data_IF_355417178010
#
_entry.id   IF_355417178010
#
_cell.length_a   1.000
_cell.length_b   1.000
_cell.length_c   1.000
_cell.angle_alpha   90.00
_cell.angle_beta   90.00
_cell.angle_gamma   90.00
#
_symmetry.space_group_name_H-M   'P 1'
#
loop_
_entity.id
_entity.type
_entity.pdbx_description
1 polymer ?
#
# COMPACT_ATOMS: atom_id res chain seq x y z
N UNK A 1 11.27 -1.59 7.67
CA UNK A 1 13.11 -1.71 8.09
C UNK A 1 13.09 -2.95 6.67
N UNK A 2 13.42 -2.26 5.88
CA UNK A 2 13.79 -2.31 4.54
C UNK A 2 14.25 -4.00 4.00
N UNK A 3 14.70 -4.35 4.88
CA UNK A 3 15.44 -6.32 4.88
C UNK A 3 13.93 -7.16 5.22
N UNK A 4 13.11 -6.83 6.25
CA UNK A 4 11.65 -7.19 6.45
C UNK A 4 10.93 -7.45 5.49
N UNK A 5 10.46 -6.06 4.67
CA UNK A 5 9.74 -5.90 3.25
C UNK A 5 10.30 -6.84 1.92
N UNK A 6 11.70 -6.75 1.91
CA UNK A 6 12.59 -7.25 0.68
C UNK A 6 12.11 -8.97 1.12
N UNK A 7 12.17 -9.56 2.33
CA UNK A 7 11.97 -11.13 2.47
C UNK A 7 10.61 -11.28 2.15
N UNK A 8 9.93 -10.77 2.70
CA UNK A 8 7.87 -11.04 2.54
C UNK A 8 8.20 -10.60 0.96
N UNK A 9 8.36 -9.77 0.28
CA UNK A 9 8.27 -9.44 -1.29
C UNK A 9 9.18 -11.20 -1.94
N UNK A 10 10.08 -11.36 -1.47
CA UNK A 10 10.56 -12.64 -2.12
C UNK A 10 9.68 -13.67 -1.51
N UNK A 11 9.49 -13.87 -0.16
CA UNK A 11 8.16 -14.95 -0.12
C UNK A 11 7.22 -15.01 -0.71
N UNK A 12 6.42 -13.90 -0.93
CA UNK A 12 5.37 -13.37 -2.28
C UNK A 12 5.94 -14.02 -3.50
N UNK A 13 6.30 -13.71 -3.67
CA UNK A 13 7.65 -13.89 -5.44
C UNK A 13 7.33 -15.78 -5.88
N UNK A 14 8.06 -16.21 -4.59
CA UNK A 14 8.27 -17.57 -4.58
C UNK A 14 6.72 -18.94 -4.85
N UNK A 15 6.03 -18.16 -4.00
CA UNK A 15 4.82 -19.05 -3.52
C UNK A 15 3.46 -18.48 -4.56
N UNK A 16 3.85 -17.88 -5.67
CA UNK A 16 3.21 -17.34 -6.51
C UNK A 16 2.44 -18.87 -7.58
N UNK A 17 3.23 -19.48 -7.86
CA UNK A 17 2.76 -20.71 -8.11
C UNK A 17 1.65 -21.65 -7.47
N UNK A 18 1.64 -21.58 -6.21
CA UNK A 18 0.92 -22.51 -4.96
C UNK A 18 -0.38 -21.49 -5.16
N UNK A 19 -0.03 -19.91 -5.12
CA UNK A 19 -1.46 -19.11 -5.03
C UNK A 19 -2.36 -19.51 -6.12
N UNK A 20 -1.35 -19.40 -7.65
CA UNK A 20 -2.18 -19.77 -8.82
C UNK A 20 -2.40 -20.84 -9.32
N UNK A 21 -2.04 -22.01 -8.47
CA UNK A 21 -2.62 -23.47 -8.38
C UNK A 21 -4.16 -23.26 -7.22
N UNK A 22 -3.97 -22.11 -6.36
CA UNK A 22 -5.69 -22.12 -5.46
C UNK A 22 -6.21 -21.63 -6.16
N UNK A 23 -6.68 -20.90 -7.23
CA UNK A 23 -7.09 -19.78 -7.90
C UNK A 23 -7.61 -18.59 -7.21
N UNK A 24 -6.71 -18.15 -6.41
CA UNK A 24 -6.72 -16.76 -5.17
C UNK A 24 -5.84 -16.05 -5.99
N UNK A 25 -6.80 -14.82 -6.46
CA UNK A 25 -6.02 -13.51 -7.28
C UNK A 25 -5.78 -12.63 -6.17
N UNK A 26 -4.34 -12.21 -6.47
CA UNK A 26 -3.46 -11.08 -5.44
C UNK A 26 -2.89 -10.48 -6.56
N UNK A 27 -2.35 -9.52 -6.04
CA UNK A 27 -1.33 -8.20 -6.37
C UNK A 27 0.33 -9.03 -6.33
N UNK A 28 0.67 -8.76 -7.50
CA UNK A 28 2.21 -8.71 -7.98
C UNK A 28 3.06 -8.00 -7.05
N UNK A 29 3.39 -6.80 -6.29
CA UNK A 29 3.81 -6.73 -5.30
C UNK A 29 3.55 -5.55 -4.30
N UNK A 30 3.69 -5.81 -3.30
CA UNK A 30 2.98 -5.45 -1.80
C UNK A 30 4.15 -4.50 -1.48
N UNK A 31 3.18 -3.41 -0.96
CA UNK A 31 4.07 -1.86 -0.41
C UNK A 31 3.25 -1.67 1.29
N UNK A 32 3.12 -2.64 2.09
CA UNK A 32 2.64 -2.59 3.52
C UNK A 32 3.55 -3.07 4.46
N UNK A 33 4.46 -3.91 4.22
CA UNK A 33 5.49 -3.83 5.59
C UNK A 33 6.35 -2.69 5.66
N UNK A 34 6.20 -1.96 6.17
CA UNK A 34 7.45 -0.93 6.95
C UNK A 34 7.94 -0.44 5.61
N UNK A 35 6.89 0.02 4.52
CA UNK A 35 7.83 0.87 2.90
C UNK A 35 7.54 2.24 3.49
N UNK A 36 6.71 3.32 4.15
CA UNK A 36 7.22 4.38 5.04
C UNK A 36 6.56 4.27 6.16
N UNK A 37 7.06 4.87 7.18
CA UNK A 37 6.37 5.06 9.01
C UNK A 37 5.53 6.44 8.16
N UNK A 38 4.91 7.39 7.15
CA UNK A 38 3.93 8.12 7.16
C UNK A 38 4.15 8.18 5.75
N UNK A 39 2.53 7.54 5.08
CA UNK A 39 2.49 7.85 3.61
C UNK A 39 1.51 9.16 3.66
N UNK A 40 2.69 10.36 3.56
CA UNK A 40 2.61 11.70 3.10
C UNK A 40 2.25 11.56 1.28
N UNK A 41 2.08 12.68 1.14
CA UNK A 41 1.64 13.46 -0.23
C UNK A 41 3.13 13.29 -0.99
N UNK A 42 4.65 13.56 -0.43
CA UNK A 42 5.83 13.32 -1.16
C UNK A 42 6.31 11.99 -0.96
N UNK A 43 5.96 11.33 -0.27
CA UNK A 43 5.81 9.34 -0.45
C UNK A 43 5.07 8.99 -1.37
N UNK A 44 4.01 9.28 -1.66
CA UNK A 44 2.78 9.04 -2.96
C UNK A 44 3.16 9.15 -3.95
N UNK A 45 3.71 10.67 -4.61
CA UNK A 45 4.54 11.15 -5.58
C UNK A 45 5.58 10.20 -5.72
N UNK A 46 6.66 10.07 -4.88
CA UNK A 46 7.83 9.23 -5.00
C UNK A 46 7.39 7.70 -5.44
N UNK A 47 6.51 7.03 -4.81
CA UNK A 47 5.79 5.84 -4.95
C UNK A 47 5.24 6.06 -6.50
N UNK A 48 4.05 6.99 -7.26
CA UNK A 48 4.20 6.72 -8.20
C UNK A 48 5.43 6.82 -9.70
N UNK A 49 6.21 7.45 -8.95
CA UNK A 49 7.58 7.34 -10.19
C UNK A 49 8.35 6.24 -10.21
N UNK A 50 8.27 5.44 -9.06
CA UNK A 50 9.26 3.94 -8.85
C UNK A 50 8.36 2.67 -9.02
N UNK A 51 6.56 2.74 -8.99
CA UNK A 51 5.88 1.49 -9.00
C UNK A 51 6.26 0.90 -10.34
N UNK A 52 7.00 -0.68 -9.81
CA UNK A 52 7.09 -1.55 -10.98
C UNK A 52 5.81 -2.02 -11.89
N UNK A 53 6.22 -2.24 -12.82
CA UNK A 53 5.24 -2.96 -13.68
C UNK A 53 4.45 -4.45 -13.06
N UNK A 54 3.04 -4.51 -13.62
CA UNK A 54 2.10 -5.08 -13.05
C UNK A 54 0.75 -4.23 -12.01
N UNK A 55 0.57 -5.84 -10.97
CA UNK A 55 -0.23 -5.20 -10.28
C UNK A 55 0.50 -4.53 -8.85
N UNK A 56 0.25 -3.00 -8.12
CA UNK A 56 0.94 -3.13 -6.52
C UNK A 56 -0.46 -3.02 -5.80
N UNK A 57 -0.02 -3.60 -4.87
CA UNK A 57 -0.80 -3.04 -3.46
C UNK A 57 -0.18 -2.08 -2.25
N UNK A 58 -1.11 -1.22 -2.07
CA UNK A 58 -0.12 0.01 -1.17
C UNK A 58 -1.30 -0.41 0.07
N UNK A 59 -0.53 -0.26 1.45
CA UNK A 59 -1.48 0.10 2.55
C UNK A 59 -1.37 0.82 2.99
N UNK A 60 -2.79 1.20 3.41
CA UNK A 60 -2.80 2.73 4.09
C UNK A 60 -3.90 2.44 5.23
N UNK A 61 -3.92 3.77 6.31
CA UNK A 61 -4.41 3.75 7.28
C UNK A 61 -4.97 5.31 7.28
N UNK A 62 -5.50 5.54 6.71
CA UNK A 62 -6.50 7.08 7.04
C UNK A 62 -7.55 7.45 7.52
N UNK A 63 -7.78 8.34 8.57
CA UNK A 63 -8.53 8.39 9.16
C UNK A 63 -8.27 9.82 10.01
N UNK A 64 -9.49 9.92 10.38
CA UNK A 64 -9.68 11.28 11.96
C UNK A 64 -9.05 11.02 13.05
N UNK A 65 -8.63 11.66 13.73
CA UNK A 65 -7.75 11.38 15.02
C UNK A 65 -8.50 11.82 16.25
N UNK A 66 -9.69 11.10 16.67
CA UNK A 66 -10.86 11.19 17.90
C UNK A 66 -10.54 11.03 19.30
N UNK A 67 -11.02 11.06 20.40
CA UNK A 67 -11.00 10.96 21.39
C UNK A 67 -10.87 9.52 21.79
N UNK A 68 -12.16 8.73 20.89
CA UNK A 68 -12.18 7.50 21.09
C UNK A 68 -10.85 6.07 20.59
N UNK A 69 -10.02 7.23 19.80
CA UNK A 69 -9.30 6.54 18.85
C UNK A 69 -7.89 6.21 20.11
N UNK A 70 -7.91 7.85 20.59
CA UNK A 70 -6.64 8.42 21.62
C UNK A 70 -6.92 7.35 22.58
N UNK A 71 -8.31 6.60 23.52
CA UNK A 71 -8.02 6.19 24.43
C UNK A 71 -7.57 4.34 23.88
N UNK A 72 -8.27 3.98 23.19
CA UNK A 72 -7.44 3.08 22.30
C UNK A 72 -6.10 3.03 22.39
N UNK A 73 -5.37 4.06 22.40
CA UNK A 73 -4.34 3.94 22.11
C UNK A 73 -2.99 3.57 22.91
N UNK A 74 -3.89 3.85 24.17
CA UNK A 74 -3.25 3.74 25.40
C UNK A 74 -3.45 2.39 25.74
N UNK A 75 -3.99 0.92 25.19
CA UNK A 75 -4.04 -0.14 25.48
C UNK A 75 -3.22 -0.97 24.28
N UNK A 76 -3.20 -0.42 22.70
CA UNK A 76 -2.80 -1.51 21.41
C UNK A 76 -1.51 -0.67 21.34
N UNK A 77 -0.61 0.38 22.34
CA UNK A 77 0.59 0.63 22.13
C UNK A 77 0.25 2.41 20.94
N UNK A 78 0.69 3.53 21.54
CA UNK A 78 -0.10 4.66 20.55
C UNK A 78 0.97 4.58 19.70
N UNK A 79 2.28 3.97 19.13
CA UNK A 79 3.05 4.39 18.13
C UNK A 79 2.76 4.29 16.50
N UNK A 80 1.60 3.48 16.21
CA UNK A 80 1.48 3.38 15.48
C UNK A 80 -0.45 3.81 14.49
N UNK A 81 -1.45 4.26 15.79
CA UNK A 81 -2.20 4.28 15.38
C UNK A 81 -2.93 5.94 14.82
N UNK A 82 -2.30 7.02 15.81
CA UNK A 82 -2.90 7.71 15.40
C UNK A 82 -1.96 9.45 14.83
N UNK A 83 -0.99 9.46 14.66
CA UNK A 83 0.31 10.44 14.41
C UNK A 83 0.20 10.37 13.01
N UNK A 84 -0.26 9.97 12.06
CA UNK A 84 -0.07 9.99 10.73
C UNK A 84 -1.20 9.85 10.17
N UNK A 85 -2.63 9.00 10.49
CA UNK A 85 -3.79 9.12 9.69
C UNK A 85 -4.29 10.03 9.12
N UNK A 86 -4.37 11.59 9.71
CA UNK A 86 -4.58 12.76 9.31
C UNK A 86 -3.84 13.26 8.14
N UNK A 87 -2.84 12.98 8.32
CA UNK A 87 -1.67 13.55 6.88
C UNK A 87 -1.98 12.91 5.47
N UNK A 88 -2.56 11.26 6.05
CA UNK A 88 -1.87 9.84 5.11
C UNK A 88 -4.19 10.57 4.40
N UNK A 89 -4.71 10.98 5.00
CA UNK A 89 -5.91 11.31 4.52
C UNK A 89 -5.97 12.93 3.95
N UNK A 90 -5.16 13.32 4.12
CA UNK A 90 -4.84 14.94 3.32
C UNK A 90 -4.34 14.43 2.14
N UNK A 91 -3.19 13.44 2.41
CA UNK A 91 -2.07 12.85 1.28
C UNK A 91 -3.31 12.29 -0.13
N UNK A 92 -3.47 11.30 0.30
CA UNK A 92 -4.92 10.40 -0.72
C UNK A 92 -5.68 11.36 -1.37
N UNK A 93 -6.39 12.35 -0.34
CA UNK A 93 -6.84 13.19 -1.08
C UNK A 93 -6.19 14.48 -1.71
N UNK A 94 -4.90 14.46 -2.03
CA UNK A 94 -4.81 15.42 -2.45
C UNK A 94 -4.55 15.39 -4.12
N UNK A 95 -5.17 16.30 -4.61
CA UNK A 95 -5.08 16.36 -6.08
C UNK A 95 -4.16 16.77 -7.21
N UNK A 96 -3.05 16.91 -6.07
CA UNK A 96 -1.82 16.84 -6.95
C UNK A 96 -0.70 15.26 -6.58
N UNK A 97 -1.50 14.62 -5.95
CA UNK A 97 -0.89 13.00 -5.57
C UNK A 97 -1.77 12.58 -6.83
N UNK A 98 -2.96 13.04 -7.26
CA UNK A 98 -3.75 12.46 -8.13
C UNK A 98 -3.47 12.73 -9.29
N UNK A 99 -2.77 13.26 -9.71
CA UNK A 99 -2.09 14.17 -10.69
C UNK A 99 -0.79 13.37 -11.37
N UNK A 100 0.18 13.49 -10.24
CA UNK A 100 1.67 12.50 -10.25
C UNK A 100 0.96 10.45 -10.85
N UNK A 101 -0.14 10.35 -10.18
CA UNK A 101 -0.37 8.95 -10.78
C UNK A 101 -0.70 9.33 -11.94
N UNK A 102 -1.88 9.91 -12.46
CA UNK A 102 -2.02 9.90 -14.13
C UNK A 102 -0.88 10.08 -14.90
N UNK A 103 0.03 11.22 -14.54
CA UNK A 103 1.27 11.16 -15.15
C UNK A 103 2.12 10.36 -15.58
N UNK A 104 2.59 9.66 -14.72
CA UNK A 104 2.90 8.25 -14.21
C UNK A 104 2.32 7.00 -15.04
N UNK A 105 0.80 6.88 -15.39
CA UNK A 105 0.33 6.12 -16.27
C UNK A 105 -0.07 5.01 -14.71
N UNK A 106 -0.43 5.20 -14.10
CA UNK A 106 -0.63 4.35 -12.70
C UNK A 106 -1.99 4.90 -12.36
N UNK A 107 -2.74 3.12 -13.02
CA UNK A 107 -4.19 3.18 -12.78
C UNK A 107 -4.29 2.62 -11.18
N UNK A 108 -5.60 3.21 -10.86
CA UNK A 108 -6.45 3.44 -9.52
C UNK A 108 -6.93 1.99 -9.41
N UNK A 109 -6.64 0.99 -8.81
CA UNK A 109 -7.74 -0.25 -9.14
C UNK A 109 -8.25 -0.71 -7.62
N UNK A 110 -9.02 -1.74 -7.88
CA UNK A 110 -9.79 -2.54 -6.52
C UNK A 110 -9.73 -4.08 -6.84
N UNK A 111 -9.56 -4.66 -5.61
CA UNK A 111 -9.27 -6.26 -5.83
C UNK A 111 -10.20 -6.74 -7.04
N UNK A 112 -11.37 -6.25 -7.28
CA UNK A 112 -12.18 -7.03 -8.39
C UNK A 112 -11.33 -6.98 -10.22
N UNK A 113 -10.81 -5.81 -9.96
CA UNK A 113 -10.20 -5.91 -11.62
C UNK A 113 -9.03 -6.37 -11.45
N UNK A 114 -8.27 -6.74 -10.72
CA UNK A 114 -7.17 -7.67 -10.94
C UNK A 114 -6.73 -8.98 -11.81
N UNK A 115 -6.07 -8.97 -12.37
CA UNK A 115 -5.81 -9.84 -13.49
C UNK A 115 -5.82 -11.34 -12.95
N UNK A 116 -5.64 -12.25 -13.53
CA UNK A 116 -6.03 -13.59 -13.09
C UNK A 116 -4.58 -13.64 -13.07
N UNK A 117 -4.01 -14.25 -12.34
CA UNK A 117 -2.63 -14.74 -11.93
C UNK A 117 -1.84 -15.50 -12.72
N UNK A 118 -0.95 -15.29 -13.63
CA UNK A 118 -0.40 -15.67 -14.17
C UNK A 118 -0.47 -15.21 -15.64
N UNK A 119 -1.41 -13.76 -16.13
CA UNK A 119 -1.29 -13.36 -17.64
C UNK A 119 -0.54 -12.82 -17.71
N UNK A 120 0.78 -13.18 -17.87
CA UNK A 120 1.51 -12.04 -18.47
C UNK A 120 1.44 -11.92 -19.98
N UNK A 121 0.56 -11.24 -21.13
CA UNK A 121 0.41 -10.89 -22.20
C UNK A 121 0.99 -9.96 -22.44
#
# INVERSE_FOLDING_TARGET
GRLKSSLIRTLALSNRGELARSGLLTTEHFFGIGAQERLDAGTLKSLARVLPLGTCEVTCHPGYVDDELLAISGQVGGYWVNRVRESELAALTDRSVQQEFRENEVALINFRHLPPTGDTR
#
